data_IF_771386444784
#
_entry.id   IF_771386444784
#
_cell.length_a   1.000
_cell.length_b   1.000
_cell.length_c   1.000
_cell.angle_alpha   90.00
_cell.angle_beta   90.00
_cell.angle_gamma   90.00
#
_symmetry.space_group_name_H-M   'P 1'
#
loop_
_entity.id
_entity.type
_entity.pdbx_description
1 polymer ?
#
# COMPACT_ATOMS: atom_id res chain seq x y z
N UNK A 1 -14.91 6.36 -22.67
CA UNK A 1 -15.19 5.33 -22.28
C UNK A 1 -14.45 4.88 -20.93
N UNK A 2 -15.59 4.83 -19.86
CA UNK A 2 -15.17 4.54 -18.91
C UNK A 2 -14.39 3.68 -18.28
N UNK A 3 -13.20 3.47 -17.86
CA UNK A 3 -12.05 2.30 -17.55
C UNK A 3 -12.24 2.04 -16.14
N UNK A 4 -13.03 0.74 -16.21
CA UNK A 4 -13.73 0.42 -14.97
C UNK A 4 -13.16 -0.88 -14.79
N UNK A 5 -12.62 -1.30 -13.37
CA UNK A 5 -12.16 -2.79 -12.79
C UNK A 5 -12.99 -3.39 -11.88
N UNK A 6 -13.71 -4.58 -11.72
CA UNK A 6 -14.19 -5.61 -10.99
C UNK A 6 -13.45 -6.47 -10.13
N UNK A 7 -12.99 -6.02 -9.28
CA UNK A 7 -12.47 -7.09 -8.01
C UNK A 7 -13.47 -8.01 -6.91
N UNK A 8 -13.34 -9.11 -7.52
CA UNK A 8 -14.40 -10.13 -6.25
C UNK A 8 -13.37 -10.90 -5.33
N UNK A 9 -13.64 -10.76 -4.10
CA UNK A 9 -12.77 -11.69 -2.87
C UNK A 9 -12.55 -10.93 -1.82
N UNK A 10 -11.59 -11.25 -1.33
CA UNK A 10 -10.91 -10.78 0.04
C UNK A 10 -9.58 -10.33 0.51
N UNK A 11 -8.75 -8.89 1.09
CA UNK A 11 -7.76 -9.22 1.65
C UNK A 11 -7.58 -9.12 3.04
N UNK A 12 -7.32 -9.95 3.67
CA UNK A 12 -7.29 -10.18 5.25
C UNK A 12 -6.50 -9.69 5.64
N UNK A 13 -6.64 -9.05 6.83
CA UNK A 13 -5.61 -8.27 8.02
C UNK A 13 -5.63 -9.45 9.33
N UNK A 14 -4.10 -9.29 9.56
CA UNK A 14 -4.09 -10.10 10.59
C UNK A 14 -2.26 -9.70 11.61
N UNK A 15 -2.89 -9.20 12.60
CA UNK A 15 -3.69 -9.19 12.96
C UNK A 15 -5.02 -7.72 12.77
N UNK A 16 -6.37 -8.09 13.12
CA UNK A 16 -7.25 -7.23 12.55
C UNK A 16 -6.67 -5.50 12.98
N UNK A 17 -7.29 -4.68 12.54
CA UNK A 17 -7.02 -3.41 12.83
C UNK A 17 -7.21 -2.70 14.17
N UNK A 18 -6.52 -1.95 15.07
CA UNK A 18 -7.26 -1.30 16.39
C UNK A 18 -7.84 -0.49 15.84
N UNK A 19 -9.01 0.29 16.90
CA UNK A 19 -9.73 1.12 16.76
C UNK A 19 -9.67 2.62 15.97
N UNK A 20 -7.85 2.75 16.62
CA UNK A 20 -7.29 4.20 16.22
C UNK A 20 -7.24 4.11 14.84
N UNK A 21 -6.28 2.29 13.74
CA UNK A 21 -5.82 2.31 12.65
C UNK A 21 -6.94 2.65 11.72
N UNK A 22 -8.55 1.99 12.25
CA UNK A 22 -9.68 1.27 11.63
C UNK A 22 -10.11 3.03 11.35
N UNK A 23 -10.40 3.72 12.34
CA UNK A 23 -10.84 5.36 12.03
C UNK A 23 -9.75 6.54 11.29
N UNK A 24 -8.64 5.71 11.28
CA UNK A 24 -8.03 6.47 10.53
C UNK A 24 -8.07 6.40 9.33
N UNK A 25 -8.10 5.24 8.49
CA UNK A 25 -7.67 4.54 7.37
C UNK A 25 -9.42 4.61 6.91
N UNK A 26 -9.90 4.49 7.50
CA UNK A 26 -11.67 4.87 6.82
C UNK A 26 -11.84 6.39 6.21
N UNK A 27 -11.36 7.46 7.43
CA UNK A 27 -11.21 8.81 7.16
C UNK A 27 -10.12 9.30 6.09
N UNK A 28 -9.10 8.54 5.82
CA UNK A 28 -7.93 8.79 4.81
C UNK A 28 -8.86 8.06 3.06
N UNK A 29 -9.61 6.99 3.43
CA UNK A 29 -10.19 6.80 1.94
C UNK A 29 -11.57 7.62 1.45
N UNK A 30 -12.01 8.27 2.78
CA UNK A 30 -12.83 9.38 2.28
C UNK A 30 -12.13 10.86 2.12
N UNK A 31 -10.73 10.51 2.52
CA UNK A 31 -10.19 12.38 2.18
C UNK A 31 -10.29 12.24 0.28
N UNK A 32 -10.55 13.63 0.54
CA UNK A 32 -10.26 13.92 -1.32
C UNK A 32 -9.21 14.56 -1.20
N UNK A 33 -8.27 14.25 -0.68
CA UNK A 33 -6.80 14.97 -0.93
C UNK A 33 -6.40 16.18 -0.71
N UNK A 34 -5.14 16.66 -0.67
CA UNK A 34 -5.01 18.42 0.08
C UNK A 34 -3.88 18.61 -1.25
N UNK A 35 -3.28 19.94 -1.06
CA UNK A 35 -2.35 20.70 -1.29
C UNK A 35 -0.99 20.25 -1.04
N UNK A 36 -0.84 18.81 -0.35
CA UNK A 36 0.47 18.53 0.32
C UNK A 36 1.30 17.83 -0.60
N UNK A 37 2.16 18.13 -0.18
CA UNK A 37 3.46 17.60 -1.19
C UNK A 37 4.06 16.29 -0.28
N UNK A 38 3.66 15.63 0.50
CA UNK A 38 3.95 14.68 1.18
C UNK A 38 2.78 13.69 1.82
N UNK A 39 3.34 12.84 1.36
CA UNK A 39 1.87 11.27 1.40
C UNK A 39 1.53 11.24 2.86
N UNK A 40 2.39 12.03 4.20
CA UNK A 40 2.03 11.10 5.64
C UNK A 40 1.75 12.93 6.14
N UNK A 41 1.81 14.11 5.24
CA UNK A 41 1.27 15.33 5.50
C UNK A 41 -0.56 15.09 4.97
N UNK A 42 -1.02 14.38 5.99
CA UNK A 42 -2.69 14.17 6.07
C UNK A 42 -2.97 14.23 7.25
N UNK A 43 -4.50 14.78 7.32
CA UNK A 43 -4.48 15.56 8.92
C UNK A 43 -4.61 14.58 9.88
N UNK A 44 -4.31 15.02 11.04
CA UNK A 44 -4.37 14.08 12.16
C UNK A 44 -5.72 13.71 12.26
N UNK A 45 -6.57 14.35 12.03
CA UNK A 45 -8.24 13.52 11.85
C UNK A 45 -8.43 13.92 10.46
N UNK A 46 -8.42 13.02 9.18
CA UNK A 46 -8.76 13.04 7.84
C UNK A 46 -10.51 13.31 8.20
N UNK A 47 -11.16 13.31 9.04
CA UNK A 47 -12.60 14.01 9.06
C UNK A 47 -12.74 15.11 9.88
N UNK A 48 -11.55 15.51 10.48
CA UNK A 48 -12.14 16.86 10.64
C UNK A 48 -11.46 18.01 9.07
N UNK A 49 -10.68 17.90 8.73
CA UNK A 49 -10.51 18.06 7.42
C UNK A 49 -11.78 17.96 5.97
N UNK A 50 -11.88 17.04 5.77
CA UNK A 50 -13.33 16.69 5.66
C UNK A 50 -14.26 17.47 5.70
N UNK A 51 -15.02 18.16 7.13
CA UNK A 51 -15.60 19.28 7.78
C UNK A 51 -15.31 20.61 7.34
N UNK A 52 -14.03 20.50 7.12
CA UNK A 52 -13.41 22.21 6.73
C UNK A 52 -13.68 22.22 5.04
N UNK A 53 -13.78 21.70 4.58
CA UNK A 53 -13.95 21.34 2.97
C UNK A 53 -16.02 21.09 2.61
N UNK A 54 -16.60 21.03 3.44
CA UNK A 54 -17.71 21.10 3.38
C UNK A 54 -18.17 21.94 2.65
N UNK A 55 -18.77 22.09 1.01
CA UNK A 55 -19.16 22.58 -0.37
C UNK A 55 -18.28 22.33 -1.28
N UNK A 56 -17.07 21.55 -1.09
CA UNK A 56 -16.68 21.35 -2.24
C UNK A 56 -16.74 19.81 -2.95
N UNK A 57 -16.92 19.70 -4.54
CA UNK A 57 -16.68 18.39 -4.76
C UNK A 57 -15.98 17.53 -4.20
N UNK A 58 -16.92 16.62 -2.98
CA UNK A 58 -15.83 15.39 -2.47
C UNK A 58 -15.41 14.55 -3.81
N UNK A 59 -15.32 14.64 -4.90
CA UNK A 59 -15.41 13.51 -6.19
C UNK A 59 -14.16 14.23 -7.03
N UNK A 60 -14.06 15.41 -7.08
CA UNK A 60 -13.18 16.02 -7.63
C UNK A 60 -11.74 16.12 -7.80
N UNK A 61 -11.16 14.61 -8.07
CA UNK A 61 -9.55 14.81 -8.01
C UNK A 61 -9.15 15.66 -8.76
N UNK A 62 -8.31 16.07 -8.63
CA UNK A 62 -7.28 16.61 -9.49
C UNK A 62 -6.19 15.59 -10.72
N UNK A 63 -6.66 15.82 -11.67
CA UNK A 63 -6.26 14.83 -12.81
C UNK A 63 -4.73 15.07 -12.36
N UNK A 64 -4.16 15.62 -11.18
CA UNK A 64 -2.13 15.66 -11.11
C UNK A 64 -2.11 14.85 -9.86
N UNK A 65 -2.92 15.00 -9.05
CA UNK A 65 -3.05 14.57 -7.51
C UNK A 65 -2.09 13.63 -7.17
N UNK A 66 -1.77 12.51 -7.69
CA UNK A 66 -0.92 11.20 -7.76
C UNK A 66 1.00 11.84 -7.24
N UNK A 67 0.99 12.79 -8.60
CA UNK A 67 2.25 13.30 -9.15
C UNK A 67 2.73 14.42 -7.98
N UNK A 68 1.03 15.44 -7.00
CA UNK A 68 1.56 16.47 -6.09
C UNK A 68 2.01 15.66 -4.76
N UNK A 69 0.82 14.93 -4.17
CA UNK A 69 1.06 14.32 -3.26
C UNK A 69 1.76 12.87 -3.05
N UNK A 70 2.55 12.45 -3.67
CA UNK A 70 2.90 10.97 -3.76
C UNK A 70 2.78 9.43 -3.75
N UNK A 71 0.85 10.09 -3.08
CA UNK A 71 -0.07 9.35 -3.28
C UNK A 71 -0.42 8.41 -4.41
N UNK A 72 -0.25 7.35 -4.54
CA UNK A 72 -0.91 6.38 -6.04
C UNK A 72 -1.99 6.58 -5.86
N UNK A 73 -2.67 6.71 -7.68
CA UNK A 73 -3.88 6.63 -7.92
C UNK A 73 -4.74 5.24 -7.11
N UNK A 74 -5.71 5.39 -6.57
CA UNK A 74 -7.03 4.25 -6.24
C UNK A 74 -6.26 3.55 -5.19
N UNK A 75 -5.02 4.10 -4.50
CA UNK A 75 -5.39 4.00 -2.90
C UNK A 75 -6.28 4.02 -2.05
N UNK A 76 -7.07 5.22 -2.03
CA UNK A 76 -8.24 5.44 -1.40
C UNK A 76 -9.59 4.66 -1.60
N UNK A 77 -9.39 4.10 -2.88
CA UNK A 77 -10.12 2.77 -2.86
C UNK A 77 -10.69 1.86 -2.55
N UNK A 78 -9.53 1.87 -2.12
CA UNK A 78 -9.31 0.33 -0.68
C UNK A 78 -9.81 0.87 0.79
N UNK A 79 -10.76 0.70 1.44
CA UNK A 79 -11.14 0.55 2.56
C UNK A 79 -10.90 -0.84 3.53
N UNK A 80 -10.56 -0.51 4.96
CA UNK A 80 -11.05 -1.79 5.92
C UNK A 80 -12.60 -1.68 5.89
N UNK A 81 -13.07 -2.87 6.28
CA UNK A 81 -14.12 -3.64 7.02
C UNK A 81 -14.63 -2.66 8.07
N UNK A 82 -15.67 -2.98 8.63
CA UNK A 82 -16.22 -2.43 9.77
C UNK A 82 -15.07 -2.79 10.97
N UNK A 83 -15.16 -4.17 10.97
CA UNK A 83 -14.76 -4.75 12.14
C UNK A 83 -12.89 -4.85 12.17
N UNK A 84 -12.44 -4.03 10.87
CA UNK A 84 -10.97 -4.03 10.49
C UNK A 84 -10.03 -5.01 10.49
N UNK A 85 -11.16 -6.51 9.84
CA UNK A 85 -10.12 -7.88 9.69
C UNK A 85 -10.16 -7.67 8.55
N UNK A 86 -10.57 -6.98 7.06
CA UNK A 86 -10.28 -7.56 5.77
C UNK A 86 -9.83 -5.93 5.17
N UNK A 87 -9.68 -5.29 4.18
CA UNK A 87 -9.92 -4.66 3.08
C UNK A 87 -10.82 -5.21 2.27
N UNK A 88 -11.51 -3.92 1.62
CA UNK A 88 -12.75 -4.41 1.33
C UNK A 88 -12.21 -2.91 -0.22
N UNK A 89 -12.84 -3.27 -1.56
CA UNK A 89 -12.71 -2.70 -2.64
C UNK A 89 -13.92 -1.36 -2.68
N UNK A 90 -13.89 -0.05 -3.03
CA UNK A 90 -14.53 0.79 -2.61
C UNK A 90 -15.05 1.27 -4.22
N UNK A 91 -15.32 0.77 -5.35
CA UNK A 91 -15.78 1.54 -6.71
C UNK A 91 -15.60 2.88 -6.90
N UNK A 92 -14.79 3.12 -7.61
CA UNK A 92 -14.46 4.42 -8.21
C UNK A 92 -14.24 4.76 -9.68
N UNK A 93 -14.11 5.54 -9.93
CA UNK A 93 -14.34 6.15 -11.60
C UNK A 93 -12.32 6.16 -11.77
N UNK A 94 -11.42 5.83 -12.49
CA UNK A 94 -10.51 6.00 -13.02
C UNK A 94 -9.53 5.01 -12.48
N UNK A 95 -10.47 3.97 -11.30
CA UNK A 95 -9.06 3.06 -10.34
C UNK A 95 -9.11 2.12 -10.95
N UNK A 96 -7.68 2.20 -11.73
CA UNK A 96 -7.35 0.99 -12.74
C UNK A 96 -5.29 0.15 -12.13
N UNK A 97 -5.60 0.79 -11.02
CA UNK A 97 -4.04 0.28 -10.75
C UNK A 97 -4.26 -0.24 -9.34
N UNK A 98 -4.34 -0.98 -8.90
CA UNK A 98 -4.54 -1.69 -7.20
C UNK A 98 -3.99 -2.31 -7.11
N UNK A 99 -3.08 -2.73 -8.20
CA UNK A 99 -1.63 -3.48 -7.35
C UNK A 99 -0.78 -2.33 -6.43
N UNK A 100 -0.56 -0.89 -7.22
CA UNK A 100 0.44 -0.21 -6.93
C UNK A 100 -0.25 0.51 -5.61
N UNK A 101 -1.65 0.76 -5.42
CA UNK A 101 -2.52 1.26 -4.25
C UNK A 101 -2.31 0.32 -3.24
N UNK A 102 -2.35 -1.19 -3.44
CA UNK A 102 -2.14 -2.14 -2.23
C UNK A 102 -0.90 -1.80 -1.69
N UNK A 103 -0.14 -2.21 -2.89
CA UNK A 103 1.30 -2.33 -1.91
C UNK A 103 1.64 -0.64 -1.11
N UNK A 104 1.42 0.47 -1.56
CA UNK A 104 1.37 1.38 -1.15
C UNK A 104 0.66 1.88 0.57
N UNK A 105 -0.95 0.85 0.64
CA UNK A 105 -1.07 0.92 1.68
C UNK A 105 -0.13 0.50 2.62
N UNK A 106 0.18 -0.81 2.24
CA UNK A 106 0.66 -1.79 3.70
C UNK A 106 2.11 -1.10 3.59
N UNK A 107 2.97 -0.92 3.04
CA UNK A 107 4.46 -0.35 2.99
C UNK A 107 4.63 1.03 3.70
N UNK A 108 3.07 1.63 3.46
CA UNK A 108 3.28 2.95 4.66
C UNK A 108 2.22 3.03 5.60
N UNK A 109 1.15 2.20 6.10
CA UNK A 109 0.39 2.25 7.13
C UNK A 109 0.22 0.87 7.60
N UNK A 110 0.49 -0.13 7.46
CA UNK A 110 0.39 -1.67 7.84
C UNK A 110 0.85 -2.62 8.23
N UNK A 111 2.28 -2.38 7.60
CA UNK A 111 3.10 -3.24 7.37
C UNK A 111 4.16 -3.07 8.80
N UNK A 112 5.17 -4.13 9.03
CA UNK A 112 6.07 -4.24 10.17
C UNK A 112 7.20 -2.75 9.80
N UNK A 113 7.12 -2.53 8.68
CA UNK A 113 8.48 -1.95 7.88
C UNK A 113 7.56 -0.46 7.16
N UNK A 114 5.79 -0.17 7.80
CA UNK A 114 5.26 1.02 7.41
C UNK A 114 6.23 2.40 8.00
N UNK A 115 5.83 3.16 6.79
CA UNK A 115 6.92 4.56 6.68
C UNK A 115 6.04 5.52 7.73
N UNK A 116 4.90 5.66 7.84
CA UNK A 116 4.52 6.45 8.68
C UNK A 116 4.50 6.41 10.36
N UNK A 117 5.51 5.13 10.42
CA UNK A 117 5.98 4.91 11.93
C UNK A 117 6.76 6.30 12.02
N UNK A 118 6.41 6.57 13.30
CA UNK A 118 7.22 7.95 13.64
C UNK A 118 7.10 9.69 12.75
N UNK A 119 6.43 9.24 12.12
CA UNK A 119 5.96 10.42 11.40
C UNK A 119 5.07 11.52 11.61
N UNK A 120 4.53 11.36 12.72
CA UNK A 120 4.01 12.44 14.06
C UNK A 120 2.63 12.06 15.08
N UNK A 121 1.91 12.66 15.57
CA UNK A 121 1.07 11.85 16.44
C UNK A 121 -0.13 11.13 16.10
N UNK A 122 -0.48 11.75 15.07
CA UNK A 122 -1.57 10.86 14.23
C UNK A 122 -1.28 8.98 14.24
N UNK A 123 0.37 8.74 14.20
CA UNK A 123 0.48 7.43 13.94
C UNK A 123 1.05 7.03 15.41
N UNK A 124 0.95 7.51 16.58
CA UNK A 124 1.59 7.17 18.08
C UNK A 124 0.63 5.77 18.32
N UNK A 125 -0.40 5.95 17.98
CA UNK A 125 -1.62 4.51 18.49
C UNK A 125 -1.30 3.54 17.45
N UNK A 126 -0.74 3.66 16.19
CA UNK A 126 -0.45 2.24 15.25
C UNK A 126 0.16 1.52 15.67
N UNK A 127 -0.12 -0.02 15.39
CA UNK A 127 0.77 -0.80 15.88
C UNK A 127 1.57 -1.15 14.72
N UNK A 128 1.29 -1.39 13.73
CA UNK A 128 2.25 -1.26 12.33
C UNK A 128 2.22 -2.83 12.34
N UNK A 129 2.07 -3.97 13.08
CA UNK A 129 2.28 -5.38 12.24
C UNK A 129 1.12 -6.22 11.50
N UNK A 130 0.17 -5.27 10.59
CA UNK A 130 -0.90 -6.49 10.08
C UNK A 130 0.05 -6.99 8.74
N UNK A 131 -0.47 -7.99 8.55
CA UNK A 131 -0.22 -9.00 7.59
C UNK A 131 -1.25 -9.17 6.70
N UNK A 132 -1.14 -8.58 4.86
CA UNK A 132 -2.22 -8.81 4.16
C UNK A 132 -1.91 -9.96 3.43
N UNK A 133 -3.03 -11.02 3.35
CA UNK A 133 -3.46 -12.39 2.98
C UNK A 133 -4.23 -12.25 2.25
N UNK A 134 -4.64 -13.16 1.09
CA UNK A 134 -5.49 -13.32 0.48
C UNK A 134 -5.40 -13.35 -1.37
N UNK A 135 -6.94 -13.41 -2.36
CA UNK A 135 -7.10 -13.08 -3.27
C UNK A 135 -7.83 -12.43 -3.97
N UNK A 136 -7.84 -11.79 -4.82
CA UNK A 136 -8.90 -10.69 -5.24
C UNK A 136 -8.48 -11.59 -7.23
N UNK A 137 -10.05 -11.91 -7.37
CA UNK A 137 -10.00 -11.99 -9.05
C UNK A 137 -10.64 -10.68 -9.71
N UNK A 138 -9.90 -10.45 -10.65
CA UNK A 138 -10.01 -8.55 -11.07
C UNK A 138 -10.79 -9.26 -12.73
N UNK A 139 -11.75 -8.18 -13.16
CA UNK A 139 -11.87 -8.34 -14.78
C UNK A 139 -12.00 -6.68 -14.89
N UNK A 140 -11.24 -6.73 -15.97
CA UNK A 140 -11.34 -4.92 -16.39
C UNK A 140 -12.62 -5.08 -18.03
N UNK A 141 -12.96 -4.18 -18.01
CA UNK A 141 -14.62 -3.81 -18.41
C UNK A 141 -13.77 -3.24 -20.06
N UNK A 142 -12.68 -2.75 -19.85
CA UNK A 142 -12.50 -1.94 -21.17
C UNK A 142 -11.55 -2.92 -22.07
N UNK A 143 -10.93 -3.86 -21.72
CA UNK A 143 -9.59 -5.03 -22.17
C UNK A 143 -10.71 -6.71 -22.50
N UNK A 144 -11.59 -7.10 -21.63
CA UNK A 144 -11.78 -8.13 -20.87
C UNK A 144 -11.02 -8.90 -20.47
N UNK A 145 -9.48 -8.54 -20.07
CA UNK A 145 -8.60 -9.04 -18.95
C UNK A 145 -9.02 -9.83 -17.85
N UNK A 146 -8.93 -10.62 -17.60
CA UNK A 146 -8.86 -11.43 -16.08
C UNK A 146 -7.79 -11.87 -15.52
N UNK A 147 -7.54 -11.32 -14.49
CA UNK A 147 -6.12 -11.70 -13.40
C UNK A 147 -6.66 -11.36 -11.60
N UNK A 148 -5.80 -12.08 -11.23
CA UNK A 148 -5.65 -12.52 -9.82
C UNK A 148 -4.51 -11.48 -9.12
N UNK A 149 -4.93 -10.87 -7.97
CA UNK A 149 -3.98 -10.05 -7.07
C UNK A 149 -4.00 -11.38 -6.20
N UNK A 150 -3.02 -11.59 -6.17
CA UNK A 150 -2.39 -12.54 -4.57
C UNK A 150 -1.56 -12.04 -3.97
N UNK A 151 -2.27 -11.91 -2.47
CA UNK A 151 -1.31 -11.12 -1.53
C UNK A 151 -0.72 -12.48 -0.25
N UNK A 152 0.47 -12.33 -0.51
CA UNK A 152 1.20 -13.22 0.97
C UNK A 152 2.20 -12.39 1.48
N UNK A 153 1.63 -12.73 2.83
CA UNK A 153 2.79 -11.91 3.63
C UNK A 153 3.15 -10.30 3.57
N UNK A 154 1.96 -9.73 3.00
CA UNK A 154 1.81 -8.51 3.23
C UNK A 154 2.53 -8.26 1.68
N UNK A 155 2.94 -9.03 0.90
CA UNK A 155 3.42 -8.69 -0.64
C UNK A 155 2.37 -9.32 -1.61
N UNK A 156 2.67 -8.60 -2.99
CA UNK A 156 1.37 -8.53 -3.78
C UNK A 156 1.80 -8.95 -5.41
N UNK A 157 1.39 -10.08 -6.04
CA UNK A 157 1.72 -10.59 -7.08
C UNK A 157 0.19 -10.85 -7.91
N UNK A 158 0.84 -10.56 -9.18
CA UNK A 158 -0.14 -10.39 -10.54
C UNK A 158 -0.45 -11.62 -11.48
N UNK A 159 -1.15 -12.50 -11.45
CA UNK A 159 -1.42 -13.53 -12.06
C UNK A 159 -2.71 -13.56 -13.48
N UNK A 160 -2.21 -12.89 -14.63
CA UNK A 160 -3.04 -12.92 -15.67
C UNK A 160 -3.67 -13.79 -16.12
N UNK A 161 -5.13 -14.28 -16.11
CA UNK A 161 -5.79 -15.77 -16.27
C UNK A 161 -6.01 -15.47 -17.52
N UNK A 162 -6.39 -14.75 -18.23
CA UNK A 162 -7.15 -14.48 -19.70
C UNK A 162 -6.21 -12.80 -20.14
N UNK A 163 -5.50 -12.65 -20.94
CA UNK A 163 -5.09 -11.40 -20.94
C UNK A 163 -6.31 -10.58 -21.65
N UNK A 164 -7.14 -11.36 -22.19
CA UNK A 164 -8.31 -10.53 -22.95
C UNK A 164 -8.37 -10.46 -24.23
N UNK A 165 -9.52 -9.55 -24.89
CA UNK A 165 -8.85 -8.75 -26.34
C UNK A 165 -7.89 -7.99 -26.17
N UNK A 166 -6.92 -7.73 -26.99
CA UNK A 166 -5.91 -6.92 -27.60
C UNK A 166 -6.51 -6.39 -29.01
N UNK A 167 -8.23 -5.59 -28.56
CA UNK A 167 -8.85 -5.01 -29.84
C UNK A 167 -8.21 -3.00 -29.50
N UNK A 168 -7.01 -3.34 -29.63
CA UNK A 168 -6.76 -1.47 -30.08
C UNK A 168 -7.04 -1.85 -31.97
N UNK A 169 -8.39 -2.14 -32.26
CA UNK A 169 -8.84 -1.75 -33.78
C UNK A 169 -8.43 -0.59 -33.91
N UNK A 170 -7.48 -0.04 -34.42
CA UNK A 170 -6.86 1.21 -34.97
C UNK A 170 -7.42 0.46 -36.50
N UNK A 171 -8.84 1.28 -36.74
CA UNK A 171 -8.64 1.09 -38.30
C UNK A 171 -8.46 2.46 -38.49
N UNK A 172 -7.15 2.32 -38.90
CA UNK A 172 -6.47 3.15 -39.57
C UNK A 172 -5.34 2.90 -40.29
N UNK A 173 -5.84 2.56 -41.80
CA UNK A 173 -5.03 2.40 -43.05
C UNK A 173 -3.83 2.96 -43.13
N UNK A 174 -2.39 2.68 -42.65
CA UNK A 174 -1.26 3.84 -42.47
C UNK A 174 -0.25 2.29 -42.49
N UNK A 175 -0.14 2.04 -42.73
CA UNK A 175 1.18 0.80 -43.13
C UNK A 175 2.66 1.37 -42.89
N UNK A 176 3.26 1.09 -41.99
CA UNK A 176 4.49 1.93 -41.15
C UNK A 176 4.82 1.13 -40.60
N UNK A 177 6.10 0.09 -40.50
CA UNK A 177 7.23 -0.49 -39.56
C UNK A 177 6.96 -1.53 -37.92
N UNK A 178 7.20 -2.29 -38.36
CA UNK A 178 7.67 -3.44 -36.97
C UNK A 178 8.39 -3.03 -35.58
N UNK A 179 7.23 -2.13 -34.96
CA UNK A 179 8.03 -2.13 -33.70
C UNK A 179 7.37 -3.08 -32.64
N UNK A 180 8.57 -3.66 -32.03
CA UNK A 180 8.53 -5.20 -31.18
C UNK A 180 7.23 -4.49 -29.73
N UNK A 181 7.11 -5.22 -29.11
CA UNK A 181 6.63 -5.29 -28.18
C UNK A 181 7.63 -4.68 -26.95
N UNK A 182 7.42 -3.49 -26.31
CA UNK A 182 8.09 -3.02 -24.76
C UNK A 182 7.30 -3.54 -23.89
N UNK A 183 7.92 -4.85 -23.69
CA UNK A 183 8.06 -5.41 -22.48
C UNK A 183 9.30 -4.60 -21.99
N UNK A 184 9.88 -3.51 -22.00
CA UNK A 184 10.09 -2.70 -20.57
C UNK A 184 9.41 -3.31 -19.41
N UNK A 185 9.75 -4.27 -18.29
CA UNK A 185 11.14 -3.84 -17.68
C UNK A 185 10.71 -2.22 -17.46
N UNK A 186 10.19 -1.89 -16.27
CA UNK A 186 9.90 -0.98 -15.41
C UNK A 186 10.87 -1.41 -14.46
N UNK A 187 12.48 -1.11 -14.72
CA UNK A 187 13.22 -1.41 -13.66
C UNK A 187 12.58 -0.71 -12.21
N UNK A 188 12.64 -1.23 -10.94
CA UNK A 188 12.58 -0.72 -9.82
C UNK A 188 13.09 0.34 -9.92
N UNK A 189 12.22 1.20 -9.73
CA UNK A 189 12.53 2.66 -9.57
C UNK A 189 12.89 3.04 -7.97
N UNK A 190 13.79 2.73 -7.63
CA UNK A 190 13.96 2.87 -6.20
C UNK A 190 13.21 4.44 -5.44
N UNK A 191 12.57 4.18 -5.17
CA UNK A 191 11.60 5.30 -4.12
C UNK A 191 12.45 5.59 -2.76
N UNK A 192 14.14 6.22 -3.28
CA UNK A 192 14.50 6.59 -1.97
C UNK A 192 14.57 7.77 -1.32
N UNK A 193 13.19 7.50 -0.70
CA UNK A 193 13.10 8.66 0.25
C UNK A 193 14.09 9.36 0.60
N UNK A 194 14.52 10.58 0.23
CA UNK A 194 15.96 11.52 0.31
C UNK A 194 16.40 11.47 2.32
N UNK A 195 17.32 11.02 1.99
CA UNK A 195 17.53 11.23 3.54
C UNK A 195 17.72 12.22 4.13
N UNK A 196 16.81 13.17 4.70
CA UNK A 196 17.20 14.62 5.26
C UNK A 196 18.56 14.75 5.93
N UNK A 197 19.45 15.85 5.82
CA UNK A 197 20.58 15.78 6.18
C UNK A 197 20.47 15.74 7.77
N UNK A 198 21.01 15.37 8.56
CA UNK A 198 20.83 15.80 9.91
C UNK A 198 21.91 16.57 9.84
N UNK A 199 21.71 17.65 10.45
CA UNK A 199 22.94 18.80 10.32
C UNK A 199 22.99 18.71 12.20
N UNK A 200 23.60 17.95 13.14
CA UNK A 200 24.62 17.49 14.11
C UNK A 200 24.21 19.18 14.31
N UNK A 201 23.52 19.53 15.81
CA UNK A 201 24.36 20.70 16.82
C UNK A 201 25.24 20.08 17.56
N UNK A 202 26.43 20.22 18.18
CA UNK A 202 27.20 19.86 18.67
C UNK A 202 27.16 19.98 20.49
N UNK A 203 28.05 19.34 20.63
CA UNK A 203 28.18 19.52 22.44
C UNK A 203 27.33 18.02 22.82
N UNK A 204 28.05 17.37 24.14
CA UNK A 204 29.00 17.36 24.83
C UNK A 204 29.43 15.87 25.20
N UNK A 205 30.46 15.46 25.62
CA UNK A 205 30.97 14.12 25.33
C UNK A 205 31.63 14.34 26.80
N UNK A 206 30.45 13.32 27.82
CA UNK A 206 30.99 12.82 29.03
C UNK A 206 30.48 11.31 29.16
N UNK A 207 31.41 10.33 29.33
CA UNK A 207 31.48 9.15 29.37
C UNK A 207 30.80 8.19 29.98
N UNK A 208 30.57 6.65 29.44
CA UNK A 208 30.71 5.93 30.60
C UNK A 208 30.91 4.26 29.64
N UNK A 209 31.99 3.60 30.08
CA UNK A 209 32.75 2.60 29.44
C UNK A 209 31.50 1.57 29.91
N UNK A 210 31.67 0.68 28.88
CA UNK A 210 31.45 -0.94 29.10
C UNK A 210 30.74 -2.20 27.51
N UNK A 211 31.51 -2.95 27.93
CA UNK A 211 30.97 -3.68 26.82
C UNK A 211 30.34 -4.12 25.27
N UNK A 212 30.96 -4.40 24.38
CA UNK A 212 30.99 -5.15 23.10
C UNK A 212 29.95 -6.07 23.34
N UNK A 213 28.61 -6.39 22.82
CA UNK A 213 27.99 -8.07 22.67
C UNK A 213 28.40 -8.35 21.36
N UNK A 214 29.07 -9.07 21.62
CA UNK A 214 29.64 -10.18 19.76
C UNK A 214 29.85 -11.51 20.50
N UNK A 215 28.99 -12.08 21.54
CA UNK A 215 28.83 -13.33 22.07
C UNK A 215 27.20 -13.97 22.09
N UNK A 216 26.47 -14.85 21.39
CA UNK A 216 25.67 -15.65 21.62
C UNK A 216 24.82 -16.02 20.32
N UNK A 217 26.14 -16.88 19.56
CA UNK A 217 25.66 -17.99 18.76
C UNK A 217 26.08 -19.22 19.66
N UNK A 218 25.42 -19.96 19.72
CA UNK A 218 25.93 -21.55 19.85
C UNK A 218 24.90 -21.99 21.12
N UNK A 219 23.50 -22.34 21.71
CA UNK A 219 23.47 -23.95 22.38
C UNK A 219 22.27 -23.54 22.60
N UNK A 220 21.52 -24.51 21.58
CA UNK A 220 21.12 -26.25 22.34
C UNK A 220 20.15 -26.91 21.31
N UNK A 221 20.91 -27.80 20.68
CA UNK A 221 19.74 -28.74 19.96
C UNK A 221 20.05 -29.63 21.17
N UNK A 222 19.76 -30.96 21.63
CA UNK A 222 19.69 -31.36 22.24
C UNK A 222 18.51 -32.16 23.20
N UNK A 223 16.47 -32.72 23.10
CA UNK A 223 16.58 -33.48 23.63
C UNK A 223 16.07 -34.47 22.82
N UNK A 224 16.67 -35.82 22.78
CA UNK A 224 16.20 -36.94 21.95
C UNK A 224 15.09 -37.70 23.33
N UNK A 225 14.42 -38.69 22.96
CA UNK A 225 13.58 -39.56 24.12
C UNK A 225 14.22 -40.65 24.91
N UNK A 226 13.56 -40.08 26.54
CA UNK A 226 13.22 -41.26 26.84
C UNK A 226 12.48 -42.64 26.80
N UNK A 227 12.68 -43.71 27.27
CA UNK A 227 11.72 -44.88 26.92
C UNK A 227 11.29 -45.20 27.64
N UNK A 228 10.48 -46.47 27.48
CA UNK A 228 10.06 -47.53 27.92
C UNK A 228 10.49 -47.84 29.58
N UNK A 229 9.38 -48.62 30.36
CA UNK A 229 9.80 -50.11 31.29
C UNK A 229 8.40 -49.71 32.33
N UNK A 230 8.73 -51.40 32.69
CA UNK A 230 8.52 -52.55 32.20
C UNK A 230 6.91 -53.13 31.70
#
# INVERSE_FOLDING_TARGET
MEHHTTYLGQLRLDPPLAEAELDWLRAFAEWGGGPHGDPFDVPMNPRADLAGRAGQDPWARPADEGRRTGIPAGVRDWAPCDEGCHLVWRPAPFSNDALLALRFLVDHFLGPRALARGRGPAFDAFTFDHRVDGVLAAHRDDTEELFLLRAEDGRFHRETLDPGTRRWSGDGDGGGDAGAPQDADEGEAPWEVGAASEEAPGGEVVGARGATVRELVRHRAARGPRGRGP
#
